data_IF_727353576670
#
_entry.id   IF_727353576670
#
_cell.length_a   1.000
_cell.length_b   1.000
_cell.length_c   1.000
_cell.angle_alpha   90.00
_cell.angle_beta   90.00
_cell.angle_gamma   90.00
#
_symmetry.space_group_name_H-M   'P 1'
#
loop_
_entity.id
_entity.type
_entity.pdbx_description
1 polymer ?
#
# COMPACT_ATOMS: atom_id res chain seq x y z
N UNK A 1 93.70 52.13 -55.26
CA UNK A 1 92.13 51.12 -55.44
C UNK A 1 91.51 51.29 -56.50
N UNK A 2 90.68 49.84 -56.34
CA UNK A 2 89.45 49.52 -57.40
C UNK A 2 89.36 50.28 -58.97
N UNK A 3 89.98 49.51 -59.78
CA UNK A 3 89.08 48.41 -60.61
C UNK A 3 87.89 49.14 -61.38
N UNK A 4 87.69 49.58 -62.47
CA UNK A 4 87.42 48.92 -63.75
C UNK A 4 85.82 48.44 -63.95
N UNK A 5 85.20 48.36 -65.06
CA UNK A 5 85.56 48.06 -66.14
C UNK A 5 84.30 48.29 -67.20
N UNK A 6 84.91 48.86 -68.68
CA UNK A 6 83.34 49.27 -69.37
C UNK A 6 82.61 47.93 -70.24
N UNK A 7 81.74 47.55 -71.10
CA UNK A 7 81.49 46.59 -71.62
C UNK A 7 79.61 46.91 -72.12
N UNK A 8 79.33 47.13 -73.39
CA UNK A 8 78.11 47.24 -74.05
C UNK A 8 77.42 46.43 -74.42
N UNK A 9 76.49 46.15 -75.08
CA UNK A 9 74.72 45.41 -75.01
C UNK A 9 74.59 44.14 -75.50
N UNK A 10 73.39 43.62 -74.85
CA UNK A 10 72.52 42.84 -75.59
C UNK A 10 71.10 42.55 -75.69
N UNK A 11 70.17 41.22 -76.66
CA UNK A 11 68.74 42.04 -76.77
C UNK A 11 67.84 41.19 -76.35
N UNK A 12 66.50 41.49 -76.41
CA UNK A 12 65.37 40.23 -76.15
C UNK A 12 65.47 39.29 -76.54
N UNK A 13 64.09 38.47 -75.70
CA UNK A 13 63.10 37.94 -76.61
C UNK A 13 61.92 38.18 -76.13
N UNK A 14 60.84 38.17 -76.40
CA UNK A 14 59.26 37.37 -76.48
C UNK A 14 59.35 36.28 -77.03
N UNK A 15 57.55 35.96 -76.88
CA UNK A 15 56.75 35.66 -75.86
C UNK A 15 55.93 34.54 -75.58
N UNK A 16 55.68 33.96 -74.77
CA UNK A 16 54.94 32.49 -74.88
C UNK A 16 53.95 32.34 -73.51
N UNK A 17 53.10 31.08 -73.89
CA UNK A 17 52.51 30.70 -72.49
C UNK A 17 51.79 31.79 -71.48
N UNK A 18 50.55 32.00 -72.00
CA UNK A 18 49.49 31.83 -70.63
C UNK A 18 47.80 32.39 -70.87
N UNK A 19 47.08 31.28 -72.31
CA UNK A 19 45.84 31.27 -71.81
C UNK A 19 45.49 30.17 -71.80
N UNK A 20 45.22 29.32 -70.65
CA UNK A 20 44.49 27.89 -70.04
C UNK A 20 43.88 28.20 -68.76
N UNK A 21 44.67 29.04 -67.82
CA UNK A 21 43.96 28.77 -66.78
C UNK A 21 42.75 29.73 -66.12
N UNK A 22 42.54 31.07 -67.18
CA UNK A 22 41.83 32.26 -67.11
C UNK A 22 40.16 31.65 -67.57
N UNK A 23 40.18 30.54 -68.56
CA UNK A 23 38.51 30.10 -68.77
C UNK A 23 38.09 29.07 -67.96
N UNK A 24 39.03 28.30 -66.74
CA UNK A 24 38.32 27.47 -66.08
C UNK A 24 37.69 28.44 -65.31
N UNK A 25 37.86 29.35 -64.71
CA UNK A 25 37.17 30.16 -63.73
C UNK A 25 36.03 31.15 -64.18
N UNK A 26 35.49 30.76 -65.45
CA UNK A 26 34.57 31.88 -66.36
C UNK A 26 33.22 30.32 -65.69
N UNK A 27 33.50 29.15 -65.58
CA UNK A 27 32.50 28.19 -64.76
C UNK A 27 31.86 28.40 -63.65
N UNK A 28 32.38 28.87 -62.89
CA UNK A 28 31.91 29.17 -61.61
C UNK A 28 31.71 31.03 -61.30
N UNK A 29 30.36 30.97 -61.94
CA UNK A 29 28.95 31.85 -61.71
C UNK A 29 28.32 31.05 -60.58
N UNK A 30 28.39 31.51 -59.13
CA UNK A 30 27.55 31.16 -58.74
C UNK A 30 26.46 31.16 -58.84
N UNK A 31 25.78 29.84 -59.38
CA UNK A 31 24.06 29.78 -59.30
C UNK A 31 23.43 30.02 -58.62
N UNK A 32 22.56 31.25 -58.60
CA UNK A 32 21.86 32.13 -57.91
C UNK A 32 20.44 31.60 -57.40
N UNK A 33 20.72 30.70 -56.80
CA UNK A 33 19.53 29.25 -55.86
C UNK A 33 18.58 30.42 -55.54
N UNK A 34 17.93 29.85 -56.29
CA UNK A 34 16.04 29.99 -56.22
C UNK A 34 15.55 29.96 -54.91
N UNK A 35 16.02 31.05 -54.24
CA UNK A 35 15.26 31.39 -52.87
C UNK A 35 13.87 31.84 -52.48
N UNK A 36 12.92 31.18 -52.32
CA UNK A 36 11.31 31.54 -52.46
C UNK A 36 11.60 33.19 -50.71
N UNK A 37 12.26 33.19 -50.39
CA UNK A 37 12.10 34.38 -49.10
C UNK A 37 11.37 34.03 -48.08
N UNK A 38 10.79 35.01 -47.22
CA UNK A 38 10.22 34.56 -46.35
C UNK A 38 8.48 34.06 -46.40
N UNK A 39 8.51 32.85 -45.89
CA UNK A 39 7.15 32.33 -45.69
C UNK A 39 5.65 33.06 -46.10
N UNK A 40 4.92 32.87 -46.44
CA UNK A 40 3.32 33.88 -46.82
C UNK A 40 3.19 33.75 -45.59
N UNK A 41 2.53 35.01 -44.71
CA UNK A 41 2.04 35.15 -44.07
C UNK A 41 0.69 34.35 -44.03
N UNK A 42 0.41 34.07 -42.96
CA UNK A 42 -1.13 32.54 -42.54
C UNK A 42 -1.95 32.91 -41.88
N UNK A 43 -3.28 33.47 -41.55
CA UNK A 43 -4.14 33.72 -40.48
C UNK A 43 -4.05 33.02 -39.32
N UNK A 44 -3.59 33.30 -38.28
CA UNK A 44 -3.88 32.80 -36.76
C UNK A 44 -2.69 31.03 -36.76
N UNK A 45 -1.62 31.44 -37.54
CA UNK A 45 -0.50 31.21 -37.47
C UNK A 45 0.73 31.50 -37.75
N UNK A 46 2.12 30.57 -37.05
CA UNK A 46 3.78 30.94 -37.87
C UNK A 46 3.98 29.87 -38.33
N UNK A 47 4.76 30.45 -38.78
CA UNK A 47 5.83 29.15 -39.68
C UNK A 47 6.91 28.69 -39.16
N UNK A 48 7.24 27.75 -38.52
CA UNK A 48 8.42 27.28 -37.67
C UNK A 48 9.42 27.00 -38.63
N UNK A 49 10.00 28.20 -38.55
CA UNK A 49 11.32 28.89 -39.30
C UNK A 49 12.90 28.09 -38.78
N UNK A 50 12.71 28.00 -37.68
CA UNK A 50 14.26 27.28 -36.99
C UNK A 50 15.21 28.11 -37.43
N UNK A 51 15.18 29.37 -37.39
CA UNK A 51 15.95 30.30 -37.43
C UNK A 51 16.69 30.56 -38.50
N UNK A 52 16.19 29.67 -40.05
CA UNK A 52 16.48 29.61 -41.13
C UNK A 52 16.03 31.03 -41.50
N UNK A 53 16.95 31.69 -42.66
CA UNK A 53 16.58 32.73 -43.39
C UNK A 53 16.16 32.63 -44.74
N UNK A 54 16.62 31.77 -45.35
CA UNK A 54 17.19 31.31 -47.00
C UNK A 54 16.02 29.74 -47.19
N UNK A 55 15.74 29.93 -48.38
CA UNK A 55 14.86 29.04 -48.45
C UNK A 55 14.51 28.29 -49.99
N UNK A 56 15.85 27.25 -49.61
CA UNK A 56 16.02 27.05 -51.60
C UNK A 56 15.27 25.91 -51.83
N UNK A 57 14.99 25.86 -53.49
CA UNK A 57 14.27 24.33 -54.07
C UNK A 57 13.76 23.79 -53.22
N UNK A 58 12.64 22.63 -52.99
CA UNK A 58 12.08 21.81 -52.51
C UNK A 58 12.16 22.10 -50.83
N UNK A 59 12.51 23.18 -50.11
CA UNK A 59 12.96 23.46 -48.89
C UNK A 59 10.96 23.46 -48.13
N UNK A 60 10.50 22.74 -47.45
CA UNK A 60 9.73 23.24 -47.13
C UNK A 60 8.88 23.56 -45.69
N UNK A 61 8.47 24.11 -45.67
CA UNK A 61 8.26 25.17 -44.05
C UNK A 61 6.43 24.40 -43.42
N UNK A 62 6.59 23.85 -42.50
CA UNK A 62 5.43 23.71 -41.72
C UNK A 62 4.86 24.51 -40.70
N UNK A 63 3.68 25.24 -40.71
CA UNK A 63 3.26 26.31 -39.78
C UNK A 63 2.89 25.57 -38.42
N UNK A 64 2.72 26.39 -37.18
CA UNK A 64 1.97 26.16 -35.95
C UNK A 64 0.66 27.18 -36.04
N UNK A 65 -0.33 26.65 -35.40
CA UNK A 65 -1.10 27.48 -35.11
C UNK A 65 -0.86 28.39 -33.58
N UNK A 66 -1.57 29.66 -33.57
CA UNK A 66 -1.23 30.33 -32.81
C UNK A 66 -2.39 29.90 -31.43
N UNK A 67 -2.02 30.60 -30.39
CA UNK A 67 -2.82 29.81 -28.93
C UNK A 67 -4.25 30.01 -29.12
N UNK A 68 -5.14 29.00 -28.67
CA UNK A 68 -5.88 29.31 -28.83
C UNK A 68 -7.03 28.47 -30.52
N UNK A 69 -6.09 28.42 -31.60
CA UNK A 69 -6.41 27.86 -32.11
C UNK A 69 -5.40 26.32 -32.56
N UNK A 70 -6.34 25.48 -33.55
CA UNK A 70 -5.95 24.27 -33.55
C UNK A 70 -6.15 23.99 -35.54
N UNK A 71 -5.30 22.99 -35.74
CA UNK A 71 -5.09 22.86 -36.95
C UNK A 71 -6.34 21.72 -37.59
N UNK A 72 -7.28 22.13 -38.71
CA UNK A 72 -8.37 21.47 -38.93
C UNK A 72 -7.82 20.45 -39.68
N UNK A 73 -8.34 19.35 -39.80
CA UNK A 73 -8.56 18.04 -39.63
C UNK A 73 -8.59 17.82 -41.45
N UNK A 74 -7.05 17.50 -41.67
CA UNK A 74 -7.58 17.38 -43.23
C UNK A 74 -6.91 18.40 -44.08
N UNK A 75 -7.01 19.89 -43.40
CA UNK A 75 -6.00 20.92 -44.31
C UNK A 75 -4.81 20.44 -43.91
N UNK A 76 -4.39 21.43 -45.21
CA UNK A 76 -2.61 21.43 -45.50
C UNK A 76 -1.43 22.30 -44.67
N UNK A 77 -0.94 22.52 -43.77
CA UNK A 77 -0.44 23.02 -43.07
C UNK A 77 1.14 23.58 -43.11
N UNK A 78 1.85 23.04 -44.28
CA UNK A 78 3.12 23.30 -45.14
C UNK A 78 2.97 23.88 -45.93
N UNK A 79 4.05 24.46 -46.75
CA UNK A 79 4.14 24.87 -47.61
C UNK A 79 5.51 24.80 -48.92
N UNK A 80 5.95 24.63 -49.78
CA UNK A 80 7.31 24.42 -50.61
C UNK A 80 7.94 25.37 -50.72
N UNK A 81 8.85 25.27 -51.74
CA UNK A 81 9.38 26.47 -52.11
C UNK A 81 9.59 25.64 -53.71
N UNK A 82 8.73 26.45 -54.84
CA UNK A 82 9.28 25.79 -56.00
C UNK A 82 9.97 26.42 -57.08
N UNK A 83 10.07 25.41 -57.68
CA UNK A 83 11.54 25.77 -58.87
C UNK A 83 11.41 27.16 -59.53
N UNK A 84 10.60 28.43 -59.15
CA UNK A 84 10.22 29.64 -59.71
C UNK A 84 10.35 30.55 -58.58
N UNK A 85 10.90 30.14 -57.67
CA UNK A 85 11.32 31.24 -56.56
C UNK A 85 9.95 31.46 -55.78
N UNK A 86 8.85 30.58 -55.90
CA UNK A 86 7.26 30.89 -55.18
C UNK A 86 7.03 29.77 -54.41
N UNK A 87 6.42 30.85 -53.11
CA UNK A 87 5.93 29.47 -52.14
C UNK A 87 4.57 29.15 -52.61
N UNK A 88 4.36 27.30 -52.50
CA UNK A 88 3.16 26.63 -52.93
C UNK A 88 2.00 27.27 -52.30
N UNK A 89 0.62 27.53 -52.55
CA UNK A 89 -0.42 28.10 -52.46
C UNK A 89 -0.92 27.36 -50.73
N UNK A 90 -1.62 28.06 -49.94
CA UNK A 90 -1.54 27.61 -48.81
C UNK A 90 -3.42 28.54 -48.22
N UNK A 91 -4.83 27.37 -47.61
CA UNK A 91 -5.40 28.71 -47.40
C UNK A 91 -5.37 28.40 -45.93
N UNK A 92 -6.13 29.14 -45.14
CA UNK A 92 -6.60 29.09 -44.06
C UNK A 92 -6.94 27.61 -43.29
N UNK A 93 -6.02 27.28 -42.25
CA UNK A 93 -6.03 25.89 -41.85
C UNK A 93 -6.17 25.87 -40.09
N UNK A 94 -6.34 26.99 -39.26
CA UNK A 94 -6.05 27.17 -37.97
C UNK A 94 -7.56 27.77 -37.87
N UNK A 95 -8.35 27.05 -36.98
CA UNK A 95 -9.82 27.72 -36.35
C UNK A 95 -9.72 27.73 -34.88
N UNK A 96 -10.23 28.30 -33.76
CA UNK A 96 -10.59 28.43 -32.83
C UNK A 96 -11.26 26.84 -32.20
N UNK A 97 -10.61 26.61 -31.01
CA UNK A 97 -10.64 25.00 -30.84
C UNK A 97 -11.07 25.62 -29.16
N UNK A 98 -11.79 24.28 -28.69
CA UNK A 98 -11.77 23.99 -27.39
C UNK A 98 -10.38 23.82 -26.88
N UNK A 99 -10.05 23.14 -25.81
CA UNK A 99 -8.99 22.52 -25.09
C UNK A 99 -9.00 21.25 -25.48
N UNK A 100 -8.42 20.18 -24.83
CA UNK A 100 -8.92 18.66 -24.36
C UNK A 100 -9.75 18.72 -23.62
N UNK A 101 -10.75 17.68 -23.60
CA UNK A 101 -11.79 17.49 -22.91
C UNK A 101 -11.36 17.28 -21.27
N UNK A 102 -12.35 17.66 -20.79
CA UNK A 102 -12.03 18.30 -18.91
C UNK A 102 -11.80 16.52 -18.25
N UNK A 103 -10.45 16.53 -17.93
CA UNK A 103 -10.65 14.99 -16.61
C UNK A 103 -11.21 15.07 -15.71
N UNK A 104 -12.70 14.08 -15.74
CA UNK A 104 -13.33 13.64 -14.58
C UNK A 104 -12.74 12.60 -13.65
N UNK A 105 -13.10 12.69 -12.58
CA UNK A 105 -12.75 11.70 -11.62
C UNK A 105 -13.47 10.64 -11.42
N UNK A 106 -14.73 10.92 -11.90
CA UNK A 106 -16.16 9.49 -12.08
C UNK A 106 -16.53 9.16 -13.66
N UNK A 107 -15.53 9.45 -14.26
CA UNK A 107 -15.90 9.01 -15.88
C UNK A 107 -14.24 9.42 -16.66
N UNK A 108 -14.51 8.27 -17.41
CA UNK A 108 -13.63 8.37 -19.02
C UNK A 108 -14.09 9.00 -19.96
N UNK A 109 -13.48 10.01 -20.82
CA UNK A 109 -13.80 10.08 -22.22
C UNK A 109 -14.47 9.01 -23.14
N UNK A 110 -14.98 9.03 -23.99
CA UNK A 110 -15.21 8.08 -24.67
C UNK A 110 -13.95 7.87 -25.66
N UNK A 111 -13.72 6.25 -25.83
CA UNK A 111 -12.27 5.90 -26.82
C UNK A 111 -12.52 7.08 -28.40
N UNK A 112 -13.58 7.17 -29.06
CA UNK A 112 -13.32 7.69 -30.03
C UNK A 112 -13.01 9.14 -29.93
N UNK A 113 -13.08 9.77 -28.78
CA UNK A 113 -12.85 11.19 -28.80
C UNK A 113 -11.16 11.38 -28.15
N UNK A 114 -11.07 10.15 -27.71
CA UNK A 114 -9.30 10.54 -27.15
C UNK A 114 -8.15 10.45 -27.81
N UNK A 115 -8.34 10.28 -29.33
CA UNK A 115 -7.38 10.86 -30.49
C UNK A 115 -7.92 11.66 -31.48
N UNK A 116 -8.71 12.83 -30.70
CA UNK A 116 -9.12 13.90 -31.35
C UNK A 116 -8.36 14.99 -30.43
N UNK A 117 -8.12 15.98 -31.43
CA UNK A 117 -7.38 16.97 -31.10
C UNK A 117 -8.06 18.44 -31.34
N UNK A 118 -9.36 18.48 -32.14
CA UNK A 118 -10.01 19.64 -32.87
C UNK A 118 -11.44 19.69 -32.68
N UNK A 119 -11.79 20.30 -31.38
CA UNK A 119 -13.31 20.33 -30.90
C UNK A 119 -13.70 21.66 -31.06
N UNK A 120 -14.22 22.17 -32.07
CA UNK A 120 -14.67 23.78 -32.60
C UNK A 120 -16.06 24.32 -31.98
N UNK A 121 -16.56 25.27 -31.63
CA UNK A 121 -17.24 25.64 -30.92
C UNK A 121 -18.60 24.96 -31.17
N UNK A 122 -19.80 24.44 -30.39
CA UNK A 122 -20.66 23.01 -30.63
C UNK A 122 -20.34 22.15 -30.50
N UNK A 123 -19.33 21.30 -30.90
CA UNK A 123 -19.12 19.84 -30.82
C UNK A 123 -19.34 19.34 -29.50
N UNK A 124 -19.52 18.06 -29.27
CA UNK A 124 -20.55 17.80 -27.72
C UNK A 124 -19.79 16.09 -27.84
N UNK A 125 -18.95 15.88 -26.82
CA UNK A 125 -18.47 15.02 -26.66
C UNK A 125 -18.77 14.32 -25.53
N UNK A 126 -19.14 12.79 -25.35
CA UNK A 126 -19.83 11.70 -24.24
C UNK A 126 -18.74 11.00 -23.91
N UNK A 127 -18.85 10.91 -22.21
CA UNK A 127 -18.62 10.11 -21.91
C UNK A 127 -19.08 8.91 -20.62
N UNK A 128 -17.91 7.94 -20.28
CA UNK A 128 -18.99 6.85 -19.68
C UNK A 128 -18.27 6.96 -18.61
N UNK A 129 -18.93 5.91 -17.28
CA UNK A 129 -18.48 5.73 -16.08
C UNK A 129 -17.48 5.17 -15.49
N UNK A 130 -16.28 5.49 -14.70
CA UNK A 130 -15.03 4.82 -14.66
C UNK A 130 -15.62 3.50 -13.89
N UNK A 131 -15.23 2.89 -13.54
CA UNK A 131 -14.71 1.30 -12.43
C UNK A 131 -14.88 2.29 -11.19
N UNK A 132 -15.59 1.42 -10.25
CA UNK A 132 -16.58 1.78 -9.15
C UNK A 132 -18.12 2.87 -8.80
N UNK A 133 -18.10 3.22 -10.28
CA UNK A 133 -18.78 4.32 -10.57
C UNK A 133 -19.96 3.78 -11.20
N UNK A 134 -21.20 4.17 -11.34
CA UNK A 134 -22.86 3.97 -11.71
C UNK A 134 -23.20 4.77 -12.44
N UNK A 135 -24.08 4.92 -13.58
CA UNK A 135 -24.82 6.22 -14.36
C UNK A 135 -25.83 6.40 -13.67
N UNK A 136 -26.19 7.99 -13.49
CA UNK A 136 -27.39 8.02 -13.02
C UNK A 136 -28.23 8.74 -14.63
N UNK A 137 -29.14 7.87 -14.78
CA UNK A 137 -30.06 8.15 -15.81
C UNK A 137 -30.62 9.74 -16.16
N UNK A 138 -30.60 10.35 -14.88
CA UNK A 138 -31.28 11.41 -14.77
C UNK A 138 -30.45 12.73 -15.40
N UNK A 139 -29.55 12.25 -15.65
CA UNK A 139 -28.10 13.49 -15.81
C UNK A 139 -27.21 12.94 -17.38
N UNK A 140 -27.13 13.96 -17.93
CA UNK A 140 -26.34 13.71 -19.38
C UNK A 140 -25.34 13.52 -19.22
N UNK A 141 -24.14 12.31 -19.82
CA UNK A 141 -23.02 12.17 -19.86
C UNK A 141 -21.97 12.81 -20.79
N UNK A 142 -22.56 14.10 -21.02
CA UNK A 142 -22.08 15.60 -22.01
C UNK A 142 -21.38 16.18 -21.90
N UNK A 143 -20.39 16.74 -22.85
CA UNK A 143 -20.35 18.18 -22.44
C UNK A 143 -20.27 18.76 -23.88
N UNK A 144 -20.34 20.23 -23.84
CA UNK A 144 -20.21 20.79 -25.35
C UNK A 144 -19.78 21.54 -25.28
N UNK A 145 -18.47 22.48 -25.98
CA UNK A 145 -17.72 23.41 -26.18
C UNK A 145 -18.41 24.27 -26.51
N UNK A 146 -18.25 25.59 -25.40
CA UNK A 146 -18.92 26.65 -25.47
C UNK A 146 -18.18 27.45 -25.88
N UNK A 147 -18.92 29.04 -26.56
CA UNK A 147 -18.80 29.89 -27.47
C UNK A 147 -17.75 30.91 -27.10
N UNK A 148 -16.90 30.81 -25.66
CA UNK A 148 -15.77 31.34 -24.73
C UNK A 148 -14.68 30.05 -25.06
N UNK A 149 -14.64 29.48 -25.94
CA UNK A 149 -13.92 28.20 -26.25
C UNK A 149 -13.59 27.62 -25.03
N UNK A 150 -14.54 27.21 -23.95
CA UNK A 150 -14.39 26.04 -22.49
C UNK A 150 -16.01 25.57 -22.53
N UNK A 151 -15.47 24.28 -22.09
CA UNK A 151 -16.11 22.95 -22.15
C UNK A 151 -16.92 23.17 -21.08
N UNK A 152 -18.49 23.22 -21.27
CA UNK A 152 -19.83 23.35 -20.13
C UNK A 152 -19.21 22.19 -18.40
N UNK A 153 -19.94 22.95 -17.58
CA UNK A 153 -19.87 22.82 -16.44
C UNK A 153 -20.36 20.61 -16.38
N UNK A 154 -19.56 19.93 -16.04
CA UNK A 154 -19.68 18.56 -16.10
C UNK A 154 -20.79 18.27 -15.02
N UNK A 155 -21.63 17.78 -14.84
CA UNK A 155 -22.72 17.46 -13.82
C UNK A 155 -22.29 16.14 -13.50
N UNK A 156 -22.71 15.55 -11.97
CA UNK A 156 -22.60 14.02 -11.51
C UNK A 156 -23.29 12.94 -12.36
N UNK A 157 -23.27 12.55 -13.59
CA UNK A 157 -23.78 11.78 -14.02
C UNK A 157 -23.30 10.16 -13.61
N UNK A 158 -21.94 10.37 -12.77
CA UNK A 158 -21.70 8.43 -12.65
C UNK A 158 -21.58 8.78 -11.22
N UNK A 159 -22.47 8.58 -10.34
CA UNK A 159 -22.15 8.23 -8.71
C UNK A 159 -21.54 7.20 -8.55
N UNK A 160 -20.80 7.38 -6.90
CA UNK A 160 -20.26 6.00 -6.23
C UNK A 160 -21.34 4.82 -6.61
N UNK A 161 -20.82 3.59 -6.88
CA UNK A 161 -20.98 2.78 -6.66
C UNK A 161 -21.07 2.05 -5.10
N UNK A 162 -22.26 0.99 -4.17
CA UNK A 162 -21.77 1.06 -3.09
C UNK A 162 -21.13 -0.40 -2.81
N UNK A 163 -20.26 -0.97 -1.66
CA UNK A 163 -19.86 -1.78 -1.30
C UNK A 163 -21.32 -2.61 -0.94
N UNK A 164 -21.28 -4.10 -1.01
CA UNK A 164 -22.17 -5.02 0.32
C UNK A 164 -22.00 -3.83 1.84
N UNK A 165 -23.23 -3.94 2.22
CA UNK A 165 -23.31 -4.64 3.76
C UNK A 165 -21.77 -5.38 4.38
N UNK A 166 -21.01 -5.01 5.01
CA UNK A 166 -19.89 -5.17 5.66
C UNK A 166 -20.38 -6.73 6.47
N UNK A 167 -21.59 -6.91 6.98
CA UNK A 167 -21.91 -7.68 7.94
C UNK A 167 -21.57 -7.01 9.29
N UNK A 168 -21.44 -8.15 10.23
CA UNK A 168 -21.54 -8.09 11.75
C UNK A 168 -20.46 -8.95 12.25
N UNK A 169 -19.41 -8.65 13.12
CA UNK A 169 -18.21 -9.62 14.02
C UNK A 169 -18.90 -9.66 15.21
N UNK A 170 -19.22 -11.33 15.38
CA UNK A 170 -19.47 -12.15 16.86
C UNK A 170 -18.50 -11.33 17.72
N UNK A 171 -18.45 -10.31 18.85
CA UNK A 171 -17.94 -10.23 19.96
C UNK A 171 -16.93 -8.86 19.18
N UNK A 172 -17.09 -8.51 18.23
CA UNK A 172 -16.57 -7.11 17.73
C UNK A 172 -17.63 -6.20 17.27
N UNK A 173 -16.63 -5.04 16.60
CA UNK A 173 -17.61 -3.61 16.21
C UNK A 173 -16.69 -3.19 14.69
N UNK A 174 -17.63 -2.78 13.89
CA UNK A 174 -17.14 -2.63 12.36
C UNK A 174 -17.24 -0.95 12.54
N UNK A 175 -16.28 -0.10 12.54
CA UNK A 175 -16.32 1.62 12.12
C UNK A 175 -16.67 1.60 10.73
N UNK A 176 -17.81 2.47 10.70
CA UNK A 176 -17.80 3.32 9.25
C UNK A 176 -17.87 4.68 8.95
N UNK A 177 -16.84 5.13 9.07
CA UNK A 177 -16.62 6.78 9.24
C UNK A 177 -17.61 7.70 8.00
N UNK A 178 -16.90 7.09 7.02
CA UNK A 178 -17.20 7.68 5.60
C UNK A 178 -18.70 6.87 4.86
N UNK A 179 -19.24 5.87 5.30
CA UNK A 179 -19.83 4.81 5.03
C UNK A 179 -19.65 4.15 4.12
N UNK A 180 -20.18 3.24 2.99
CA UNK A 180 -19.96 2.08 2.41
C UNK A 180 -19.36 2.59 0.68
N UNK A 181 -19.31 3.43 0.47
CA UNK A 181 -19.23 4.13 -0.69
C UNK A 181 -18.05 3.60 -1.55
N UNK A 182 -17.47 3.53 -3.05
CA UNK A 182 -16.41 3.44 -3.52
C UNK A 182 -15.22 4.22 -2.91
N UNK A 183 -14.03 3.37 -2.53
CA UNK A 183 -13.19 4.83 -1.73
C UNK A 183 -13.32 4.64 -0.72
N UNK A 184 -14.55 4.08 0.36
CA UNK A 184 -14.38 4.04 1.47
C UNK A 184 -13.95 3.26 2.47
N UNK A 185 -13.60 3.72 3.63
CA UNK A 185 -12.69 2.33 4.19
C UNK A 185 -12.89 2.25 5.59
N UNK A 186 -13.32 1.17 6.24
CA UNK A 186 -14.08 0.50 7.29
C UNK A 186 -12.69 0.03 8.31
N UNK A 187 -13.10 0.03 9.57
CA UNK A 187 -12.42 -0.53 10.73
C UNK A 187 -12.80 -1.24 11.48
N UNK A 188 -11.97 -2.42 11.58
CA UNK A 188 -12.15 -3.76 12.45
C UNK A 188 -11.31 -2.95 14.78
N UNK A 189 -12.58 -3.94 15.53
CA UNK A 189 -11.88 -4.00 16.60
C UNK A 189 -12.93 -5.45 17.04
N UNK A 190 -12.37 -5.36 18.12
CA UNK A 190 -13.03 -6.81 19.51
C UNK A 190 -13.34 -5.70 20.68
N UNK A 191 -14.28 -6.47 21.17
CA UNK A 191 -15.28 -6.14 22.68
C UNK A 191 -13.80 -6.29 23.52
N UNK A 192 -13.44 -6.03 25.00
CA UNK A 192 -12.94 -6.22 25.68
C UNK A 192 -13.34 -7.79 26.33
N UNK A 193 -12.12 -8.09 26.21
CA UNK A 193 -12.39 -9.74 26.53
C UNK A 193 -11.87 -10.88 25.28
N UNK A 194 -11.87 -9.96 23.89
CA UNK A 194 -11.61 -10.80 22.67
C UNK A 194 -10.30 -10.36 22.02
N UNK A 195 -9.62 -10.91 21.71
CA UNK A 195 -8.60 -10.73 20.73
C UNK A 195 -8.85 -11.08 19.19
N UNK A 196 -8.38 -9.82 18.11
CA UNK A 196 -8.34 -9.81 17.13
C UNK A 196 -7.54 -10.94 16.51
N UNK A 197 -7.81 -11.47 15.36
CA UNK A 197 -7.49 -12.36 14.22
C UNK A 197 -7.66 -11.97 12.69
N UNK A 198 -7.00 -11.31 12.24
CA UNK A 198 -7.49 -10.99 10.42
C UNK A 198 -6.95 -9.55 10.51
N UNK A 199 -7.40 -8.92 9.30
CA UNK A 199 -7.43 -7.57 8.89
C UNK A 199 -7.90 -6.93 10.00
N UNK A 200 -7.30 -5.40 10.27
CA UNK A 200 -7.48 -4.59 11.05
C UNK A 200 -8.56 -3.28 10.18
N UNK A 201 -8.60 -3.32 8.29
CA UNK A 201 -8.89 -2.41 8.07
C UNK A 201 -9.40 -3.17 6.90
N UNK A 202 -10.30 -2.47 5.98
CA UNK A 202 -11.06 -3.22 4.62
C UNK A 202 -11.23 -1.86 3.59
N UNK A 203 -10.94 -1.78 2.44
CA UNK A 203 -11.42 -0.87 1.46
C UNK A 203 -12.06 -1.14 0.65
N UNK A 204 -13.01 -0.13 0.37
CA UNK A 204 -14.15 -0.58 -0.82
C UNK A 204 -13.57 -0.52 -2.34
N UNK A 205 -12.87 -1.17 -2.86
CA UNK A 205 -12.73 -1.38 -4.11
C UNK A 205 -13.20 -1.87 -5.21
N UNK A 206 -12.84 -1.73 -6.64
CA UNK A 206 -13.14 -2.83 -7.92
C UNK A 206 -12.26 -3.85 -7.89
N UNK A 207 -13.02 -5.26 -8.06
CA UNK A 207 -12.32 -6.38 -8.08
C UNK A 207 -12.79 -7.10 -9.31
N UNK A 208 -12.53 -8.40 -10.21
CA UNK A 208 -12.70 -9.40 -11.04
C UNK A 208 -14.26 -9.50 -10.75
N UNK A 209 -15.12 -9.81 -9.53
CA UNK A 209 -16.00 -10.40 -9.63
C UNK A 209 -17.26 -8.39 -9.31
N UNK A 210 -16.74 -7.53 -9.25
CA UNK A 210 -17.34 -6.29 -8.97
C UNK A 210 -16.91 -5.50 -8.09
N UNK A 211 -17.92 -4.80 -7.33
CA UNK A 211 -17.17 -3.72 -6.30
C UNK A 211 -17.44 -4.61 -4.65
N UNK A 212 -16.15 -4.55 -4.23
CA UNK A 212 -16.34 -5.19 -2.69
C UNK A 212 -15.52 -4.86 -1.98
N UNK A 213 -15.25 -5.23 -0.78
CA UNK A 213 -14.42 -5.06 0.74
C UNK A 213 -13.02 -5.61 -0.27
N UNK A 214 -11.94 -5.17 0.07
CA UNK A 214 -10.62 -5.72 -0.38
C UNK A 214 -10.34 -6.89 0.85
N UNK A 215 -10.65 -6.60 2.04
CA UNK A 215 -10.20 -7.31 2.97
C UNK A 215 -11.61 -8.23 3.73
N UNK A 216 -11.93 -9.43 4.17
CA UNK A 216 -12.98 -9.80 4.92
C UNK A 216 -13.15 -9.33 6.02
N UNK A 217 -13.99 -9.87 6.68
CA UNK A 217 -13.83 -9.93 8.56
C UNK A 217 -13.05 -10.64 9.33
N UNK A 218 -12.50 -10.01 10.32
CA UNK A 218 -11.38 -10.70 11.36
C UNK A 218 -12.86 -11.61 12.21
N UNK A 219 -11.74 -12.37 12.47
CA UNK A 219 -12.25 -13.37 14.29
C UNK A 219 -11.78 -12.77 15.32
N UNK A 220 -13.09 -12.36 15.96
CA UNK A 220 -12.41 -12.19 17.80
C UNK A 220 -12.69 -13.39 18.98
N UNK A 221 -11.73 -13.98 18.63
CA UNK A 221 -11.29 -15.12 19.74
C UNK A 221 -11.36 -15.00 21.18
N UNK A 222 -12.21 -15.12 21.74
CA UNK A 222 -11.96 -15.17 23.78
C UNK A 222 -10.89 -15.36 24.29
N UNK A 223 -10.28 -14.36 24.89
CA UNK A 223 -8.87 -13.99 25.84
C UNK A 223 -9.51 -15.15 27.19
N UNK A 224 -8.38 -16.02 27.05
CA UNK A 224 -8.89 -16.92 28.65
C UNK A 224 -7.87 -16.18 29.84
N UNK A 225 -7.72 -16.51 30.63
CA UNK A 225 -6.86 -16.47 31.62
C UNK A 225 -6.18 -18.09 31.80
N UNK A 226 -4.61 -17.98 32.15
CA UNK A 226 -3.96 -19.32 32.39
C UNK A 226 -4.88 -20.16 33.38
N UNK A 227 -4.45 -21.20 33.13
CA UNK A 227 -5.25 -22.59 34.06
C UNK A 227 -4.93 -22.21 35.71
N UNK A 228 -6.11 -21.93 36.35
CA UNK A 228 -5.94 -21.09 37.72
C UNK A 228 -5.04 -22.06 39.19
N UNK A 229 -4.10 -21.25 39.69
CA UNK A 229 -3.27 -21.70 40.54
C UNK A 229 -3.98 -22.64 41.26
N UNK A 230 -3.71 -24.27 41.64
CA UNK A 230 -3.90 -24.68 42.79
C UNK A 230 -3.31 -24.45 43.83
N UNK A 231 -3.83 -25.11 45.08
CA UNK A 231 -3.81 -24.78 46.33
C UNK A 231 -3.24 -25.54 47.42
N UNK A 232 -2.37 -25.75 48.11
CA UNK A 232 -2.56 -26.82 49.08
C UNK A 232 -3.64 -27.25 50.34
N UNK A 233 -3.44 -27.88 50.65
CA UNK A 233 -5.35 -28.12 51.53
C UNK A 233 -6.56 -27.43 51.20
N UNK A 234 -6.60 -27.14 49.72
CA UNK A 234 -7.89 -26.60 49.09
C UNK A 234 -8.23 -27.15 48.01
N UNK A 235 -9.24 -26.80 47.22
CA UNK A 235 -10.35 -27.41 45.65
C UNK A 235 -10.16 -25.98 45.46
N UNK A 236 -10.47 -25.74 44.01
CA UNK A 236 -11.42 -24.59 43.13
C UNK A 236 -12.90 -25.41 43.30
N UNK A 237 -13.94 -24.85 43.95
CA UNK A 237 -15.56 -25.23 43.23
C UNK A 237 -15.64 -24.93 42.36
N UNK A 238 -16.34 -25.71 41.48
CA UNK A 238 -16.82 -25.99 39.93
C UNK A 238 -16.13 -25.57 39.29
N UNK A 239 -14.84 -26.36 39.22
CA UNK A 239 -13.64 -25.98 37.97
C UNK A 239 -14.19 -26.56 36.68
N UNK A 240 -13.72 -25.41 35.82
CA UNK A 240 -13.86 -25.45 34.32
C UNK A 240 -12.54 -25.60 33.66
N UNK A 241 -12.24 -25.90 32.23
CA UNK A 241 -11.36 -26.01 30.86
C UNK A 241 -10.68 -24.75 31.09
N UNK A 242 -11.93 -23.63 30.95
CA UNK A 242 -11.14 -22.68 30.18
C UNK A 242 -12.33 -21.28 30.96
N UNK A 243 -11.34 -19.99 31.50
CA UNK A 243 -12.10 -18.80 32.30
C UNK A 243 -11.81 -17.57 31.32
N UNK A 244 -12.88 -16.76 30.34
CA UNK A 244 -12.89 -15.63 29.73
C UNK A 244 -12.76 -14.44 30.97
N UNK A 245 -12.82 -13.34 30.36
CA UNK A 245 -12.37 -12.26 30.99
C UNK A 245 -14.02 -11.91 31.90
N UNK A 246 -13.83 -11.73 32.78
CA UNK A 246 -14.77 -11.42 34.09
C UNK A 246 -15.67 -12.93 34.52
N UNK A 247 -15.00 -13.69 34.05
CA UNK A 247 -15.27 -15.03 34.55
C UNK A 247 -14.86 -15.27 36.43
N UNK A 248 -14.99 -15.71 37.52
CA UNK A 248 -14.15 -16.13 38.57
C UNK A 248 -14.22 -17.56 39.22
N UNK A 249 -13.51 -18.12 40.03
CA UNK A 249 -13.37 -19.39 40.64
C UNK A 249 -13.65 -18.60 42.47
N UNK A 250 -13.73 -19.63 42.89
CA UNK A 250 -13.79 -19.62 44.12
C UNK A 250 -13.08 -20.82 44.75
N UNK A 251 -12.23 -20.80 45.36
CA UNK A 251 -11.54 -21.36 46.58
C UNK A 251 -12.40 -22.15 47.64
N UNK A 252 -11.76 -23.29 48.08
CA UNK A 252 -12.61 -23.82 49.47
C UNK A 252 -11.35 -24.87 50.36
N UNK A 253 -10.77 -24.45 51.47
CA UNK A 253 -10.10 -25.06 52.25
C UNK A 253 -10.51 -26.43 52.86
N UNK A 254 -9.67 -27.21 52.52
CA UNK A 254 -10.34 -28.48 53.28
C UNK A 254 -10.02 -28.99 55.03
N UNK A 255 -11.23 -29.83 55.33
CA UNK A 255 -11.55 -29.65 56.49
C UNK A 255 -10.50 -30.03 57.73
N UNK A 256 -10.26 -28.90 58.46
CA UNK A 256 -9.45 -28.52 59.13
C UNK A 256 -8.23 -27.26 59.31
N UNK A 257 -9.03 -26.81 57.89
CA UNK A 257 -7.85 -25.80 57.72
C UNK A 257 -8.84 -24.01 57.42
N UNK A 258 -8.08 -23.29 57.01
CA UNK A 258 -8.74 -21.85 57.59
C UNK A 258 -7.89 -20.91 56.51
N UNK A 259 -9.21 -20.27 55.75
CA UNK A 259 -8.55 -19.55 54.39
C UNK A 259 -8.06 -18.61 54.91
N UNK A 260 -6.40 -17.96 54.09
CA UNK A 260 -5.69 -16.48 54.56
C UNK A 260 -6.22 -15.88 52.93
N UNK A 261 -6.61 -15.03 52.83
CA UNK A 261 -6.70 -14.16 51.38
C UNK A 261 -7.97 -14.10 51.01
N UNK A 262 -8.23 -13.75 50.00
CA UNK A 262 -9.43 -13.61 49.33
C UNK A 262 -9.90 -14.87 48.52
N UNK A 263 -11.22 -15.31 49.06
CA UNK A 263 -11.72 -16.05 48.62
C UNK A 263 -11.91 -16.56 47.11
N UNK A 264 -11.97 -15.53 46.29
CA UNK A 264 -12.11 -15.48 44.68
C UNK A 264 -11.16 -14.52 43.78
N UNK A 265 -11.27 -15.29 42.77
CA UNK A 265 -10.28 -14.22 41.91
C UNK A 265 -10.97 -14.06 40.58
N UNK A 266 -11.30 -13.91 39.71
CA UNK A 266 -11.32 -13.18 38.70
C UNK A 266 -10.36 -13.14 37.20
N UNK A 267 -10.79 -13.07 36.45
CA UNK A 267 -10.00 -12.96 35.31
C UNK A 267 -9.93 -11.51 34.64
N UNK A 268 -8.82 -11.01 34.65
CA UNK A 268 -8.78 -9.97 33.84
C UNK A 268 -8.20 -9.97 32.16
N UNK A 269 -7.87 -8.95 31.89
CA UNK A 269 -7.03 -8.81 30.48
C UNK A 269 -6.44 -7.62 30.29
N UNK A 270 -5.52 -7.52 30.32
CA UNK A 270 -4.34 -6.38 29.71
C UNK A 270 -3.55 -6.98 28.39
N UNK A 271 -3.43 -6.11 27.57
CA UNK A 271 -2.93 -5.68 26.04
C UNK A 271 -3.06 -7.40 25.84
N UNK A 272 -4.47 -8.00 25.23
CA UNK A 272 -4.79 -8.86 24.68
C UNK A 272 -4.29 -9.98 25.30
N UNK A 273 -3.86 -10.23 26.33
CA UNK A 273 -3.60 -11.37 27.30
C UNK A 273 -4.40 -11.47 28.57
N UNK A 274 -4.40 -12.95 29.02
CA UNK A 274 -5.57 -12.63 30.09
C UNK A 274 -4.58 -13.27 31.85
N UNK A 275 -5.19 -12.14 32.76
CA UNK A 275 -4.43 -12.33 34.01
C UNK A 275 -5.15 -12.04 35.42
N UNK A 276 -5.20 -13.33 36.26
CA UNK A 276 -6.04 -13.77 37.20
C UNK A 276 -5.67 -11.82 38.31
N UNK A 277 -6.79 -11.28 38.86
CA UNK A 277 -7.10 -10.42 39.37
C UNK A 277 -6.48 -10.22 40.77
N UNK A 278 -5.32 -11.61 40.82
CA UNK A 278 -4.39 -11.38 42.18
C UNK A 278 -4.26 -12.94 42.51
N UNK A 279 -3.74 -12.96 43.72
CA UNK A 279 -2.91 -14.52 43.66
C UNK A 279 -3.51 -14.86 44.53
N UNK A 280 -3.66 -16.66 44.65
CA UNK A 280 -4.70 -17.34 45.97
C UNK A 280 -4.43 -17.10 46.73
N UNK A 281 -5.52 -17.86 48.13
CA UNK A 281 -5.48 -17.73 49.06
C UNK A 281 -4.44 -19.02 49.61
N UNK A 282 -3.79 -18.66 50.77
CA UNK A 282 -3.41 -19.89 51.75
C UNK A 282 -4.68 -20.78 52.90
N UNK A 283 -4.40 -22.36 52.74
CA UNK A 283 -5.20 -23.04 53.43
C UNK A 283 -4.47 -23.19 54.79
N UNK A 284 -4.44 -22.66 56.12
CA UNK A 284 -3.64 -23.08 57.35
C UNK A 284 -4.53 -23.82 58.07
N UNK A 285 -3.45 -24.64 58.61
CA UNK A 285 -4.38 -25.18 59.58
C UNK A 285 -5.16 -25.08 60.68
N UNK A 286 -6.10 -25.26 60.86
CA UNK A 286 -6.93 -25.10 61.92
C UNK A 286 -6.06 -25.56 63.49
N UNK A 287 -5.11 -24.73 64.32
CA UNK A 287 -4.53 -25.15 65.72
C UNK A 287 -5.82 -25.74 66.41
N UNK A 288 -5.95 -27.36 66.39
CA UNK A 288 -6.74 -28.37 67.38
C UNK A 288 -5.99 -28.33 69.00
N UNK A 289 -6.73 -27.59 69.41
CA UNK A 289 -7.05 -27.70 70.86
C UNK A 289 -7.27 -29.32 71.02
N UNK A 290 -6.49 -29.57 71.55
CA UNK A 290 -6.52 -31.37 72.14
C UNK A 290 -7.82 -31.34 72.77
N UNK A 291 -8.52 -32.17 72.22
CA UNK A 291 -9.97 -32.41 72.86
C UNK A 291 -9.62 -32.81 74.63
N UNK A 292 -10.45 -32.42 75.78
CA UNK A 292 -10.15 -32.31 77.06
C UNK A 292 -10.23 -33.65 77.33
N UNK A 293 -9.52 -34.57 77.85
CA UNK A 293 -9.22 -35.54 78.96
C UNK A 293 -10.32 -36.12 79.17
N UNK A 294 -11.38 -36.63 79.13
CA UNK A 294 -12.89 -36.79 79.83
C UNK A 294 -12.29 -38.53 80.57
N UNK A 295 -12.68 -38.42 82.15
CA UNK A 295 -12.45 -39.59 82.66
C UNK A 295 -13.77 -40.06 82.88
N UNK A 296 -13.73 -41.49 82.59
CA UNK A 296 -14.72 -42.21 82.97
C UNK A 296 -14.38 -42.98 83.84
N UNK A 297 -15.40 -43.13 84.87
CA UNK A 297 -15.05 -43.83 86.33
C UNK A 297 -14.57 -45.14 85.98
N UNK A 298 -13.72 -46.12 86.88
CA UNK A 298 -13.94 -46.99 87.07
C UNK A 298 -15.35 -48.15 88.16
N UNK A 299 -15.48 -49.33 86.80
CA UNK A 299 -16.72 -50.18 87.67
C UNK A 299 -16.10 -51.56 87.71
N UNK A 300 -15.88 -52.20 88.62
CA UNK A 300 -14.57 -53.57 88.85
C UNK A 300 -16.27 -54.98 88.30
N UNK A 301 -16.12 -55.92 87.94
CA UNK A 301 -16.70 -57.04 88.30
C UNK A 301 -15.57 -58.06 87.66
N UNK A 302 -15.25 -59.16 88.13
CA UNK A 302 -14.45 -60.78 87.55
C UNK A 302 -14.98 -62.01 87.64
N UNK A 303 -14.38 -62.67 87.84
CA UNK A 303 -14.20 -63.47 85.82
C UNK A 303 -14.04 -65.33 86.13
N UNK A 304 -14.75 -65.61 84.75
CA UNK A 304 -14.42 -66.89 84.50
C UNK A 304 -14.82 -67.36 83.25
N UNK A 305 -14.44 -68.34 82.38
CA UNK A 305 -13.17 -69.03 82.81
C UNK A 305 -13.30 -69.82 81.33
N UNK A 306 -11.79 -70.30 80.57
CA UNK A 306 -11.94 -71.60 79.05
C UNK A 306 -11.20 -70.30 78.40
N UNK A 307 -10.30 -70.75 77.71
CA UNK A 307 -9.81 -72.17 76.71
C UNK A 307 -10.30 -72.48 75.27
N UNK A 308 -9.37 -72.55 74.23
CA UNK A 308 -7.99 -72.28 73.94
C UNK A 308 -8.31 -71.76 72.33
N UNK A 309 -6.79 -71.86 71.59
CA UNK A 309 -5.51 -72.29 71.70
C UNK A 309 -4.38 -71.85 70.99
N UNK A 310 -3.29 -71.76 71.83
CA UNK A 310 -2.17 -71.47 71.02
C UNK A 310 -0.91 -71.34 69.71
N UNK A 311 -0.50 -70.45 69.02
CA UNK A 311 0.84 -70.54 68.65
C UNK A 311 0.85 -68.93 67.89
N UNK A 312 2.01 -68.29 67.71
CA UNK A 312 3.53 -68.70 68.25
C UNK A 312 4.17 -68.90 67.18
N UNK A 313 5.22 -68.30 66.52
CA UNK A 313 5.72 -66.61 66.94
C UNK A 313 5.35 -66.03 65.83
N UNK A 314 7.07 -65.48 65.23
CA UNK A 314 7.91 -64.62 65.71
C UNK A 314 8.58 -63.14 65.35
N UNK A 315 9.24 -62.24 66.18
CA UNK A 315 10.09 -61.49 66.14
C UNK A 315 10.88 -61.36 64.65
N UNK A 316 11.84 -60.09 64.31
CA UNK A 316 11.80 -58.75 64.91
C UNK A 316 12.36 -57.39 63.74
N UNK A 317 11.64 -56.38 64.62
CA UNK A 317 12.69 -55.11 64.34
C UNK A 317 12.96 -54.68 62.90
N UNK A 318 12.99 -53.49 62.66
CA UNK A 318 13.74 -52.49 61.98
C UNK A 318 14.22 -52.22 60.65
N UNK A 319 15.20 -51.02 59.73
CA UNK A 319 14.47 -49.67 59.96
C UNK A 319 15.45 -48.97 59.17
N UNK A 320 15.27 -47.64 58.70
CA UNK A 320 15.87 -46.28 58.87
C UNK A 320 16.92 -46.04 57.74
N UNK A 321 16.35 -45.49 56.95
CA UNK A 321 16.56 -43.87 56.31
C UNK A 321 18.29 -43.90 55.51
N UNK A 322 18.30 -43.04 54.36
CA UNK A 322 19.43 -41.94 53.80
C UNK A 322 19.99 -42.55 52.48
N UNK A 323 20.54 -41.44 52.51
CA UNK A 323 22.18 -41.33 51.22
C UNK A 323 21.74 -40.25 49.98
N UNK A 324 21.68 -39.27 49.91
CA UNK A 324 22.19 -38.26 49.42
C UNK A 324 23.21 -37.77 48.51
N UNK A 325 23.03 -36.31 47.88
CA UNK A 325 24.05 -35.62 47.15
C UNK A 325 25.38 -36.06 46.91
N UNK A 326 26.14 -36.72 46.02
CA UNK A 326 27.17 -36.03 45.53
C UNK A 326 27.93 -35.02 44.18
N UNK A 327 28.55 -33.71 44.34
CA UNK A 327 29.10 -33.34 42.86
C UNK A 327 30.51 -33.78 43.15
N UNK A 328 31.89 -33.83 42.58
CA UNK A 328 31.86 -32.12 41.82
C UNK A 328 33.12 -32.18 41.33
N UNK A 329 33.56 -31.38 40.03
CA UNK A 329 34.35 -30.81 39.49
C UNK A 329 35.48 -31.81 39.19
N UNK A 330 35.93 -31.10 38.06
CA UNK A 330 37.23 -32.26 37.20
C UNK A 330 37.64 -31.24 35.61
N UNK A 331 37.71 -29.86 35.60
CA UNK A 331 38.22 -29.29 34.77
C UNK A 331 39.92 -29.50 34.44
N UNK A 332 40.27 -29.93 32.83
CA UNK A 332 41.47 -29.61 32.42
C UNK A 332 41.48 -29.48 31.08
N UNK A 333 42.36 -28.40 30.20
CA UNK A 333 42.81 -27.38 29.34
C UNK A 333 44.03 -27.87 28.21
N UNK A 334 43.62 -27.92 26.98
CA UNK A 334 44.86 -28.08 26.46
C UNK A 334 43.78 -27.46 24.72
N UNK A 335 45.08 -26.73 24.40
CA UNK A 335 45.65 -26.51 22.46
C UNK A 335 44.87 -27.61 21.62
N UNK A 336 44.70 -27.01 20.62
CA UNK A 336 45.64 -26.21 19.58
C UNK A 336 46.10 -26.72 18.44
N UNK A 337 45.47 -25.83 16.89
CA UNK A 337 46.43 -26.09 15.78
C UNK A 337 46.48 -27.41 14.97
N UNK A 338 46.18 -27.34 13.73
CA UNK A 338 46.62 -28.11 12.50
C UNK A 338 46.00 -29.32 12.28
N UNK A 339 45.51 -29.62 10.93
CA UNK A 339 45.40 -29.64 9.95
C UNK A 339 44.88 -28.63 9.05
#
# INVERSE_FOLDING_TARGET
MTVARPSVPAALPLPGELPRLLLLLLLCLPAVWADCGPPPAVPNAQPSLEGRTSFPEDTIVTYKCDESFMKIPGKRDSVICLQNSQWSDIEEFCNRSCDAPTRLNFASLKQLYITQNYFPVGTVVEYECRPGYRRDPSLLAKLTCLQNLKWSTAAEFCKKKSCPNPGEIPNGQINVPDGILFGATISFSCNTGYKLFGPTTSLCLTLDSGIQWSDPLPECREIYCPAPPQIDNGIIQGEREHYGYRQSITYLCNRGFTMIGEHSIYCTVNDDEGEWSGPPPECRATRSTPASRTTKHFHETTPDKGSGTSSGTTHLLSGYTCFTLTGLLGTLVTMGWLT
#
